data_IF_986083249327
#
_entry.id   IF_986083249327
#
_cell.length_a   1.000
_cell.length_b   1.000
_cell.length_c   1.000
_cell.angle_alpha   90.00
_cell.angle_beta   90.00
_cell.angle_gamma   90.00
#
_symmetry.space_group_name_H-M   'P 1'
#
loop_
_entity.id
_entity.type
_entity.pdbx_description
1 polymer ?
#
# COMPACT_ATOMS: atom_id res chain seq x y z
N UNK A 1 -27.27 -11.76 -64.08
CA UNK A 1 -27.69 -12.42 -62.31
C UNK A 1 -26.35 -12.63 -61.52
N UNK A 2 -25.35 -13.47 -62.29
CA UNK A 2 -23.99 -13.34 -61.04
C UNK A 2 -23.40 -11.92 -60.33
N UNK A 3 -23.24 -11.20 -60.78
CA UNK A 3 -22.71 -9.44 -59.79
C UNK A 3 -23.72 -9.45 -58.44
N UNK A 4 -25.46 -10.04 -58.64
CA UNK A 4 -25.65 -9.90 -57.58
C UNK A 4 -25.73 -10.60 -56.61
N UNK A 5 -25.50 -12.14 -56.50
CA UNK A 5 -25.04 -12.75 -55.52
C UNK A 5 -23.93 -12.26 -54.67
N UNK A 6 -22.49 -12.03 -55.40
CA UNK A 6 -21.38 -11.26 -55.31
C UNK A 6 -21.59 -10.27 -53.90
N UNK A 7 -22.52 -9.71 -54.28
CA UNK A 7 -22.33 -8.00 -53.49
C UNK A 7 -23.51 -8.52 -52.32
N UNK A 8 -23.94 -9.24 -52.50
CA UNK A 8 -24.86 -9.83 -50.86
C UNK A 8 -23.92 -10.98 -50.44
N UNK A 9 -23.41 -11.43 -50.48
CA UNK A 9 -21.80 -12.34 -49.67
C UNK A 9 -21.03 -11.68 -49.20
N UNK A 10 -19.99 -10.23 -49.99
CA UNK A 10 -20.06 -9.45 -49.40
C UNK A 10 -20.30 -8.56 -48.52
N UNK A 11 -21.82 -8.08 -48.30
CA UNK A 11 -21.88 -7.57 -47.21
C UNK A 11 -22.54 -8.19 -46.14
N UNK A 12 -22.66 -9.55 -46.08
CA UNK A 12 -23.04 -10.24 -45.01
C UNK A 12 -21.38 -10.68 -44.49
N UNK A 13 -20.39 -11.11 -45.04
CA UNK A 13 -19.15 -11.27 -44.22
C UNK A 13 -18.78 -9.85 -43.46
N UNK A 14 -18.97 -8.96 -44.27
CA UNK A 14 -18.73 -7.87 -43.54
C UNK A 14 -19.09 -7.08 -42.36
N UNK A 15 -20.97 -7.80 -42.30
CA UNK A 15 -21.31 -7.76 -41.11
C UNK A 15 -21.07 -8.71 -39.87
N UNK A 16 -20.50 -9.67 -40.61
CA UNK A 16 -20.18 -10.81 -39.33
C UNK A 16 -19.11 -10.35 -38.74
N UNK A 17 -18.19 -9.32 -39.38
CA UNK A 17 -16.88 -9.42 -38.92
C UNK A 17 -17.00 -8.26 -37.92
N UNK A 18 -18.18 -6.98 -37.86
CA UNK A 18 -18.73 -6.27 -37.41
C UNK A 18 -19.08 -6.43 -36.07
N UNK A 19 -19.75 -8.45 -35.54
CA UNK A 19 -20.55 -8.36 -34.35
C UNK A 19 -19.31 -9.01 -33.49
N UNK A 20 -17.81 -9.32 -34.17
CA UNK A 20 -16.72 -9.31 -32.82
C UNK A 20 -16.09 -8.62 -32.22
N UNK A 21 -16.48 -7.24 -32.54
CA UNK A 21 -15.66 -6.17 -31.78
C UNK A 21 -16.02 -6.31 -30.04
N UNK A 22 -17.48 -6.49 -29.87
CA UNK A 22 -17.81 -6.60 -28.48
C UNK A 22 -17.69 -7.79 -27.96
N UNK A 23 -16.71 -8.03 -27.36
CA UNK A 23 -16.33 -8.87 -26.99
C UNK A 23 -16.42 -8.86 -25.42
N UNK A 24 -16.89 -9.79 -24.41
CA UNK A 24 -17.30 -9.82 -23.41
C UNK A 24 -16.08 -9.04 -22.41
N UNK A 25 -16.64 -8.43 -21.24
CA UNK A 25 -15.76 -7.56 -20.05
C UNK A 25 -15.67 -8.37 -19.30
N UNK A 26 -14.62 -8.81 -18.80
CA UNK A 26 -14.20 -9.76 -17.85
C UNK A 26 -13.94 -8.71 -16.00
N UNK A 27 -14.57 -9.57 -15.26
CA UNK A 27 -14.73 -8.96 -14.05
C UNK A 27 -13.09 -9.00 -13.49
N UNK A 28 -12.74 -7.94 -12.77
CA UNK A 28 -11.70 -7.83 -11.86
C UNK A 28 -12.12 -7.16 -10.28
N UNK A 29 -11.40 -7.73 -9.09
CA UNK A 29 -11.38 -7.49 -7.92
C UNK A 29 -10.27 -7.49 -7.08
N UNK A 30 -10.44 -6.36 -6.11
CA UNK A 30 -9.72 -6.10 -5.09
C UNK A 30 -10.28 -5.92 -3.88
N UNK A 31 -9.00 -6.63 -3.12
CA UNK A 31 -9.94 -5.79 -1.20
C UNK A 31 -9.79 -4.74 -1.13
N UNK A 32 -10.04 -3.82 -0.13
CA UNK A 32 -10.38 -2.65 0.14
C UNK A 32 -8.61 -2.30 1.01
N UNK A 33 -8.06 -1.37 0.47
CA UNK A 33 -6.54 -1.03 0.95
C UNK A 33 -6.43 0.38 1.34
N UNK A 34 -5.82 0.67 2.46
CA UNK A 34 -5.40 1.78 2.87
C UNK A 34 -3.93 2.65 2.28
N UNK A 35 -3.74 3.16 1.34
CA UNK A 35 -2.73 3.87 1.08
C UNK A 35 -2.56 5.56 1.82
N UNK A 36 -1.47 5.25 2.64
CA UNK A 36 -0.67 6.47 3.28
C UNK A 36 -2.04 7.70 3.46
N UNK A 37 -3.06 6.83 4.26
CA UNK A 37 -3.88 7.86 4.75
C UNK A 37 -5.18 7.59 4.13
N UNK A 38 -5.25 7.06 3.15
CA UNK A 38 -6.69 7.36 1.99
C UNK A 38 -6.87 5.49 1.85
N UNK A 39 -8.06 5.37 2.23
CA UNK A 39 -8.95 4.28 1.93
C UNK A 39 -9.44 4.30 0.24
N UNK A 40 -9.06 3.12 -0.39
CA UNK A 40 -9.10 2.81 -1.58
C UNK A 40 -10.05 1.34 -1.42
N UNK A 41 -11.35 1.58 -2.14
CA UNK A 41 -12.16 0.62 -2.22
C UNK A 41 -12.73 0.45 -3.87
N UNK A 42 -11.87 -0.64 -4.22
CA UNK A 42 -12.26 -0.98 -5.99
C UNK A 42 -13.53 -1.90 -6.06
N UNK A 43 -15.22 -0.97 -6.44
CA UNK A 43 -16.13 -1.74 -6.94
C UNK A 43 -16.57 -2.16 -7.95
N UNK A 44 -15.29 -1.48 -9.16
CA UNK A 44 -15.89 -2.10 -10.34
C UNK A 44 -14.79 -1.95 -11.14
N UNK A 45 -14.08 -3.16 -11.19
CA UNK A 45 -12.49 -3.24 -12.27
C UNK A 45 -13.23 -3.85 -13.67
N UNK A 46 -12.61 -4.25 -15.00
CA UNK A 46 -13.11 -4.86 -15.96
C UNK A 46 -12.39 -4.13 -16.79
N UNK A 47 -11.58 -5.48 -18.03
CA UNK A 47 -11.28 -5.87 -18.77
C UNK A 47 -11.52 -5.81 -20.24
N UNK A 48 -10.86 -5.44 -21.09
CA UNK A 48 -11.30 -5.83 -22.54
C UNK A 48 -10.22 -6.07 -23.50
N UNK A 49 -9.55 -6.75 -23.87
CA UNK A 49 -8.19 -6.60 -24.39
C UNK A 49 -6.94 -5.76 -23.82
N UNK A 50 -6.77 -4.85 -24.90
CA UNK A 50 -5.59 -3.76 -24.31
C UNK A 50 -6.34 -2.86 -23.94
N UNK A 51 -7.24 -2.80 -23.00
CA UNK A 51 -8.52 -1.44 -21.86
C UNK A 51 -8.19 -2.46 -20.86
N UNK A 52 -8.18 -1.79 -19.41
CA UNK A 52 -8.49 -2.05 -17.94
C UNK A 52 -9.34 -0.80 -17.23
N UNK A 53 -10.34 -0.81 -17.38
CA UNK A 53 -11.08 -0.01 -16.77
C UNK A 53 -11.50 -0.43 -14.86
N UNK A 54 -11.35 1.38 -13.84
CA UNK A 54 -11.03 1.07 -12.80
C UNK A 54 -12.06 2.12 -12.13
N UNK A 55 -12.79 1.52 -11.22
CA UNK A 55 -13.82 2.77 -10.52
C UNK A 55 -13.62 2.09 -9.29
N UNK A 56 -13.46 3.30 -8.67
CA UNK A 56 -13.18 3.07 -6.75
C UNK A 56 -13.64 4.41 -6.39
N UNK A 57 -14.11 3.93 -5.18
CA UNK A 57 -14.30 5.01 -4.37
C UNK A 57 -12.63 5.48 -3.21
N UNK A 58 -12.42 6.89 -2.86
CA UNK A 58 -11.20 7.03 -2.07
C UNK A 58 -11.48 7.75 -1.03
N UNK A 59 -11.62 7.36 -0.18
CA UNK A 59 -11.94 8.20 1.23
C UNK A 59 -10.38 8.67 2.04
N UNK A 60 -10.34 10.01 2.56
CA UNK A 60 -9.45 10.46 3.56
C UNK A 60 -9.79 10.24 4.54
N UNK A 61 -9.06 9.17 5.33
CA UNK A 61 -8.94 8.84 6.85
C UNK A 61 -8.23 9.49 7.36
N UNK A 62 -7.02 10.29 7.14
CA UNK A 62 -6.79 11.24 7.85
C UNK A 62 -7.61 12.77 8.59
N UNK A 63 -7.07 13.41 9.32
CA UNK A 63 -7.11 14.09 10.06
C UNK A 63 -7.07 15.64 9.35
N UNK A 64 -6.16 15.61 8.56
CA UNK A 64 -5.84 16.90 7.32
C UNK A 64 -6.38 16.76 6.20
N UNK A 65 -6.37 17.43 5.33
CA UNK A 65 -6.59 17.61 3.84
C UNK A 65 -5.66 16.93 2.75
N UNK A 66 -6.37 15.74 2.11
CA UNK A 66 -5.32 15.36 1.09
C UNK A 66 -5.61 15.72 -0.60
N UNK A 67 -4.57 15.89 -1.19
CA UNK A 67 -4.42 16.09 -2.45
C UNK A 67 -3.95 14.68 -2.89
N UNK A 68 -5.56 14.26 -4.34
CA UNK A 68 -5.45 12.88 -4.63
C UNK A 68 -5.44 13.60 -6.79
N UNK A 69 -3.94 13.07 -6.80
CA UNK A 69 -3.47 13.00 -8.52
C UNK A 69 -3.89 11.47 -8.79
N UNK A 70 -5.08 11.44 -9.64
CA UNK A 70 -5.32 10.27 -10.44
C UNK A 70 -4.47 9.82 -11.31
N UNK A 71 -3.89 10.98 -12.49
CA UNK A 71 -3.15 11.20 -13.35
C UNK A 71 -1.70 10.17 -13.19
N UNK A 72 -1.22 10.26 -11.94
CA UNK A 72 -0.27 9.82 -11.15
C UNK A 72 -0.32 8.33 -11.04
N UNK A 73 -1.74 7.73 -11.09
CA UNK A 73 -1.78 6.00 -10.72
C UNK A 73 -1.38 5.05 -12.55
N UNK A 74 -0.98 4.35 -11.59
CA UNK A 74 -0.74 3.29 -12.69
C UNK A 74 -0.80 1.98 -12.31
N UNK A 75 -0.80 0.73 -13.78
CA UNK A 75 -1.03 -0.21 -13.44
C UNK A 75 0.57 -1.45 -13.91
N UNK A 76 0.50 -1.90 -12.86
CA UNK A 76 2.06 -2.58 -12.96
C UNK A 76 1.37 -4.34 -13.63
N UNK A 77 2.06 -4.64 -14.59
CA UNK A 77 1.69 -6.04 -15.51
C UNK A 77 2.68 -7.10 -14.57
N UNK A 78 2.28 -8.21 -14.30
CA UNK A 78 2.98 -9.32 -14.10
C UNK A 78 4.65 -9.19 -14.42
N UNK A 79 4.65 -8.65 -15.41
CA UNK A 79 5.74 -9.04 -16.00
C UNK A 79 7.38 -7.90 -15.53
N UNK A 80 6.43 -6.57 -14.35
CA UNK A 80 6.90 -5.75 -14.17
C UNK A 80 6.22 -4.60 -14.43
N UNK A 81 6.32 -4.27 -15.90
CA UNK A 81 5.46 -3.34 -16.93
C UNK A 81 4.88 -2.11 -16.39
N UNK A 82 5.18 -1.18 -15.97
CA UNK A 82 4.09 -0.04 -15.49
C UNK A 82 3.23 1.00 -16.73
N UNK A 83 2.53 0.30 -16.69
CA UNK A 83 1.29 1.63 -17.98
C UNK A 83 0.42 2.31 -17.07
N UNK A 84 1.11 3.83 -17.82
CA UNK A 84 0.68 4.80 -17.39
C UNK A 84 -1.27 4.92 -17.43
N UNK A 85 -1.86 5.73 -16.65
CA UNK A 85 -3.42 5.84 -16.97
C UNK A 85 -3.39 6.40 -18.31
N UNK A 86 -3.98 6.19 -18.98
CA UNK A 86 -4.32 6.36 -20.74
C UNK A 86 -5.34 7.88 -20.30
N UNK A 87 -4.40 8.71 -20.92
CA UNK A 87 -4.65 10.27 -21.02
C UNK A 87 -4.58 10.46 -22.91
N UNK A 88 -6.01 11.24 -23.05
CA UNK A 88 -6.21 11.37 -24.15
C UNK A 88 -6.05 13.33 -24.02
N UNK A 89 -6.16 14.03 -25.24
CA UNK A 89 -5.73 15.60 -25.00
C UNK A 89 -6.88 16.26 -24.72
N UNK A 90 -8.45 15.62 -23.92
CA UNK A 90 -8.99 16.42 -23.23
C UNK A 90 -9.40 15.68 -22.14
N UNK A 91 -8.47 15.01 -21.21
CA UNK A 91 -8.95 14.51 -20.05
C UNK A 91 -7.48 14.26 -18.71
N UNK A 92 -6.88 15.71 -19.00
CA UNK A 92 -6.16 16.00 -17.64
C UNK A 92 -6.95 16.36 -16.77
N UNK A 93 -6.72 15.64 -15.40
CA UNK A 93 -7.53 16.27 -14.58
C UNK A 93 -6.76 16.59 -13.78
N UNK A 94 -7.80 17.95 -12.91
CA UNK A 94 -6.70 18.50 -12.07
C UNK A 94 -7.05 18.29 -10.78
N UNK A 95 -5.66 18.08 -9.93
CA UNK A 95 -5.63 17.08 -8.57
C UNK A 95 -7.17 18.04 -7.83
N UNK A 96 -7.45 16.83 -7.29
CA UNK A 96 -8.39 17.64 -6.05
C UNK A 96 -8.01 17.31 -4.68
N UNK A 97 -8.78 18.22 -3.60
CA UNK A 97 -8.77 18.08 -2.55
C UNK A 97 -9.76 17.30 -1.69
N UNK A 98 -9.46 15.96 -0.96
CA UNK A 98 -10.43 15.62 -0.02
C UNK A 98 -10.33 15.97 1.45
N UNK A 99 -11.37 16.30 2.12
CA UNK A 99 -11.20 16.89 3.60
C UNK A 99 -11.54 15.67 4.25
N UNK A 100 -10.75 15.44 5.74
CA UNK A 100 -11.12 14.39 6.42
C UNK A 100 -12.36 14.02 6.36
N UNK A 101 -12.32 12.58 6.46
CA UNK A 101 -14.04 11.43 5.86
C UNK A 101 -14.24 12.18 4.69
N UNK A 102 -14.05 12.80 3.98
CA UNK A 102 -14.58 12.84 2.65
C UNK A 102 -14.12 11.80 1.72
N UNK A 103 -15.42 11.29 0.77
CA UNK A 103 -15.26 10.58 -0.04
C UNK A 103 -15.98 10.82 -1.51
N UNK A 104 -14.99 10.26 -2.29
CA UNK A 104 -14.95 10.43 -4.16
C UNK A 104 -15.11 9.83 -4.56
N UNK A 105 -15.72 9.12 -5.60
CA UNK A 105 -15.37 7.91 -7.15
C UNK A 105 -14.50 8.43 -7.65
N UNK A 106 -13.76 7.54 -8.15
CA UNK A 106 -12.58 8.31 -9.20
C UNK A 106 -12.56 6.79 -9.91
N UNK A 107 -12.66 7.63 -11.13
CA UNK A 107 -12.33 6.61 -12.20
C UNK A 107 -11.18 6.71 -13.54
N UNK A 108 -10.55 5.49 -13.32
CA UNK A 108 -8.78 5.34 -14.24
C UNK A 108 -9.18 4.37 -15.68
N UNK A 109 -8.74 4.61 -16.58
CA UNK A 109 -8.66 4.00 -17.36
C UNK A 109 -7.13 3.39 -18.01
N UNK A 110 -6.94 2.32 -18.03
CA UNK A 110 -5.44 1.78 -18.91
C UNK A 110 -5.62 1.37 -19.83
N UNK A 111 -4.55 1.60 -20.68
CA UNK A 111 -4.42 1.10 -22.31
C UNK A 111 -2.88 0.35 -22.68
N UNK A 112 -2.68 -0.59 -23.37
CA UNK A 112 -1.92 -1.30 -23.44
C UNK A 112 -1.92 -1.77 -25.02
N UNK A 113 -0.92 -1.42 -26.08
CA UNK A 113 -1.96 -1.60 -27.18
C UNK A 113 -0.63 -2.78 -27.38
N UNK A 114 0.47 -3.53 -26.99
CA UNK A 114 1.20 -4.50 -26.84
C UNK A 114 0.73 -5.53 -25.78
N UNK A 115 -0.23 -5.47 -24.95
CA UNK A 115 -0.94 -6.77 -24.43
C UNK A 115 -1.84 -6.77 -24.37
N UNK A 116 -2.34 -7.56 -24.47
CA UNK A 116 -4.20 -8.39 -24.22
C UNK A 116 -4.16 -8.49 -22.54
N UNK A 117 -5.06 -7.38 -22.15
CA UNK A 117 -4.59 -7.62 -20.51
C UNK A 117 -6.18 -8.23 -20.22
N UNK A 118 -6.62 -9.01 -21.54
CA UNK A 118 -7.51 -10.51 -20.91
C UNK A 118 -7.23 -11.76 -20.93
N UNK A 119 -5.52 -11.60 -20.93
CA UNK A 119 -4.55 -12.79 -20.27
C UNK A 119 -4.00 -12.90 -19.58
N UNK A 120 -4.27 -11.50 -18.73
CA UNK A 120 -3.53 -11.66 -17.54
C UNK A 120 -4.61 -11.87 -16.15
N UNK A 121 -3.64 -12.93 -15.37
CA UNK A 121 -4.30 -13.03 -14.29
C UNK A 121 -4.60 -12.24 -13.34
N UNK A 122 -3.75 -11.77 -12.73
CA UNK A 122 -3.29 -10.87 -11.47
C UNK A 122 -2.61 -9.51 -12.37
N UNK A 123 -3.19 -8.35 -12.01
CA UNK A 123 -2.25 -7.05 -12.04
C UNK A 123 -2.42 -6.36 -11.08
N UNK A 124 -1.14 -5.14 -10.67
CA UNK A 124 -1.16 -4.15 -9.39
C UNK A 124 -1.62 -2.71 -9.99
N UNK A 125 -2.81 -2.49 -9.48
CA UNK A 125 -3.22 -0.74 -9.51
C UNK A 125 -2.36 -0.19 -8.39
N UNK A 126 -1.07 0.56 -8.86
CA UNK A 126 -0.04 1.88 -8.14
C UNK A 126 -0.79 2.94 -8.16
N UNK A 127 -0.66 3.50 -6.78
CA UNK A 127 -1.39 4.78 -6.42
C UNK A 127 0.02 5.48 -5.50
N UNK A 128 0.44 6.56 -6.15
CA UNK A 128 1.67 7.51 -5.88
C UNK A 128 1.15 8.89 -5.63
N UNK A 129 0.30 9.52 -6.18
CA UNK A 129 -0.54 10.69 -6.44
C UNK A 129 -1.05 11.12 -4.79
N UNK A 130 -1.15 10.85 -4.09
CA UNK A 130 -1.45 11.09 -2.61
C UNK A 130 -0.61 11.89 -1.83
N UNK A 131 -1.03 12.76 -1.52
CA UNK A 131 -0.20 14.05 -0.35
C UNK A 131 -1.16 14.65 0.48
N UNK A 132 -0.65 15.35 1.24
CA UNK A 132 -1.36 16.65 2.21
C UNK A 132 -0.96 17.36 1.06
N UNK A 133 -2.22 18.30 1.55
CA UNK A 133 -2.29 19.61 0.98
C UNK A 133 -1.52 20.30 1.51
N UNK A 134 -0.80 21.08 0.41
CA UNK A 134 0.35 22.08 1.17
C UNK A 134 1.46 21.59 0.87
N UNK A 135 2.07 20.27 0.65
CA UNK A 135 3.35 19.58 0.64
C UNK A 135 3.52 18.91 -1.14
N UNK A 136 4.91 19.09 -0.67
CA UNK A 136 5.54 18.59 -2.54
C UNK A 136 5.17 17.08 -2.53
N UNK A 137 5.54 16.11 -1.35
CA UNK A 137 5.80 15.44 -1.27
C UNK A 137 4.59 14.21 -1.18
N UNK A 138 4.79 13.44 -2.00
CA UNK A 138 3.57 12.36 -1.37
C UNK A 138 4.07 11.13 -0.43
N UNK A 139 2.79 11.21 0.00
CA UNK A 139 2.42 10.72 1.57
C UNK A 139 2.80 9.16 1.36
N UNK A 140 1.99 8.52 0.40
CA UNK A 140 2.89 7.06 0.18
C UNK A 140 2.56 6.60 -1.46
N UNK A 141 3.41 5.54 -1.64
CA UNK A 141 2.69 4.71 -2.86
C UNK A 141 2.20 3.53 -2.09
N UNK A 142 1.37 3.36 -2.42
CA UNK A 142 0.15 2.20 -1.88
C UNK A 142 0.31 1.05 -3.50
N UNK A 143 -0.57 -0.06 -3.35
CA UNK A 143 -0.36 -1.02 -4.10
C UNK A 143 -1.58 -1.73 -3.59
N UNK A 144 -2.15 -1.91 -5.31
CA UNK A 144 -3.77 -3.01 -4.69
C UNK A 144 -3.65 -4.07 -5.96
N UNK A 145 -3.98 -5.09 -5.75
CA UNK A 145 -3.82 -6.35 -6.31
C UNK A 145 -5.08 -6.29 -6.68
N UNK A 146 -4.75 -6.67 -8.21
CA UNK A 146 -6.59 -7.21 -9.12
C UNK A 146 -6.53 -8.34 -9.42
N UNK A 147 -7.42 -9.01 -9.12
CA UNK A 147 -7.68 -10.55 -9.76
C UNK A 147 -9.01 -10.94 -10.33
N UNK A 148 -8.90 -12.08 -10.81
CA UNK A 148 -10.07 -12.47 -11.02
C UNK A 148 -11.10 -13.41 -10.58
N UNK A 149 -10.58 -13.74 -9.00
CA UNK A 149 -11.32 -14.61 -7.53
C UNK A 149 -11.42 -13.11 -6.90
N UNK A 150 -12.64 -13.09 -6.89
CA UNK A 150 -12.93 -12.26 -5.19
C UNK A 150 -11.97 -13.10 -4.54
N UNK A 151 -11.22 -11.93 -3.97
CA UNK A 151 -10.40 -12.06 -3.09
C UNK A 151 -11.12 -12.13 -1.51
N UNK A 152 -11.13 -13.22 -1.00
CA UNK A 152 -12.02 -13.29 0.28
C UNK A 152 -11.30 -12.03 1.23
N UNK A 153 -12.51 -11.04 1.51
CA UNK A 153 -12.55 -10.06 2.31
C UNK A 153 -12.50 -10.62 3.72
N UNK A 154 -11.40 -10.14 4.29
CA UNK A 154 -11.41 -11.08 5.55
C UNK A 154 -11.79 -9.11 5.61
N UNK A 155 -13.21 -9.35 6.41
CA UNK A 155 -13.77 -8.03 7.24
C UNK A 155 -13.22 -8.13 8.76
N UNK A 156 -11.84 -7.35 8.37
CA UNK A 156 -11.34 -6.59 9.70
C UNK A 156 -12.14 -6.15 10.15
N UNK A 157 -12.59 -6.23 11.20
CA UNK A 157 -14.17 -6.20 12.36
C UNK A 157 -13.64 -4.42 12.14
N UNK A 158 -14.46 -3.74 11.44
CA UNK A 158 -14.99 -2.39 11.34
C UNK A 158 -15.60 -1.51 12.32
N UNK A 159 -14.81 -1.09 13.16
CA UNK A 159 -15.65 -0.29 14.37
C UNK A 159 -15.97 0.29 13.59
N UNK A 160 -17.18 0.85 13.56
CA UNK A 160 -18.31 1.10 12.94
C UNK A 160 -18.06 2.69 13.85
N UNK A 161 -17.56 3.76 12.96
CA UNK A 161 -17.22 5.03 13.66
C UNK A 161 -18.73 5.54 14.26
N UNK A 162 -18.17 5.95 15.35
CA UNK A 162 -19.47 6.68 16.46
C UNK A 162 -20.25 7.53 15.12
N UNK A 163 -21.83 7.59 15.49
CA UNK A 163 -22.41 8.23 15.19
C UNK A 163 -22.23 9.99 15.55
N UNK A 164 -22.11 10.86 14.72
CA UNK A 164 -21.89 12.25 14.29
C UNK A 164 -22.44 13.26 15.84
N UNK A 165 -21.76 13.19 16.18
CA UNK A 165 -22.78 13.95 17.66
C UNK A 165 -22.48 15.28 17.34
N UNK A 166 -23.38 16.39 17.42
CA UNK A 166 -23.67 17.53 16.84
C UNK A 166 -22.87 18.51 17.91
N UNK A 167 -21.81 19.45 17.37
CA UNK A 167 -21.14 20.14 17.35
C UNK A 167 -21.10 21.18 18.34
N UNK A 168 -20.55 21.52 20.09
CA UNK A 168 -20.97 22.32 20.56
C UNK A 168 -20.02 23.64 19.68
N UNK A 169 -20.49 24.48 20.00
CA UNK A 169 -19.93 25.96 19.08
C UNK A 169 -18.66 26.22 20.17
N UNK A 170 -17.49 26.29 18.92
CA UNK A 170 -16.15 26.96 19.02
C UNK A 170 -15.82 27.62 20.61
N UNK A 171 -14.86 26.78 21.32
CA UNK A 171 -14.06 27.32 22.17
C UNK A 171 -12.36 26.87 21.89
N UNK A 172 -12.11 27.81 22.35
CA UNK A 172 -10.24 27.68 21.37
C UNK A 172 -9.44 26.84 21.60
N UNK A 173 -9.23 26.29 20.24
CA UNK A 173 -8.25 24.93 20.28
C UNK A 173 -6.77 25.20 21.42
N UNK A 174 -6.64 24.76 22.16
CA UNK A 174 -5.31 24.45 22.28
C UNK A 174 -5.40 22.81 21.69
N UNK A 175 -4.31 22.64 20.67
CA UNK A 175 -3.73 21.59 19.94
C UNK A 175 -3.68 20.07 20.80
N UNK A 176 -4.79 19.56 20.44
CA UNK A 176 -4.95 18.16 21.10
C UNK A 176 -3.58 17.51 20.85
N UNK A 177 -3.27 17.22 22.28
CA UNK A 177 -2.14 16.05 22.21
C UNK A 177 -2.69 14.88 21.53
N UNK A 178 -1.35 14.25 20.83
CA UNK A 178 -2.03 12.67 19.99
C UNK A 178 -2.84 11.98 20.74
N UNK A 179 -3.70 11.24 20.59
CA UNK A 179 -4.51 10.02 21.23
C UNK A 179 -3.27 8.82 21.81
N UNK A 180 -3.62 8.89 22.98
CA UNK A 180 -2.41 7.47 23.31
C UNK A 180 -2.73 6.28 22.50
N UNK A 181 -3.48 6.03 21.59
CA UNK A 181 -3.72 4.83 20.85
C UNK A 181 -2.88 5.04 19.78
N UNK A 182 -2.65 6.16 19.10
CA UNK A 182 -1.70 6.14 18.46
C UNK A 182 -0.56 6.31 18.01
N UNK A 183 0.35 6.38 19.77
CA UNK A 183 1.86 6.22 20.33
C UNK A 183 1.61 4.48 20.42
N UNK A 184 0.67 3.53 20.59
CA UNK A 184 0.98 2.19 20.65
C UNK A 184 1.54 1.55 19.15
N UNK A 185 1.63 2.44 17.89
CA UNK A 185 2.16 1.29 16.75
C UNK A 185 3.51 2.40 16.42
N UNK A 186 4.36 3.12 17.62
CA UNK A 186 5.70 3.36 17.26
C UNK A 186 6.43 2.85 17.41
N UNK A 187 7.72 2.62 16.60
CA UNK A 187 8.55 1.71 16.36
C UNK A 187 9.63 2.36 15.98
N UNK A 188 10.72 2.16 16.59
CA UNK A 188 12.20 2.40 15.47
C UNK A 188 13.41 1.82 15.80
N UNK A 189 14.12 1.24 14.80
CA UNK A 189 15.04 0.29 14.60
C UNK A 189 16.43 0.95 15.08
N UNK A 190 17.14 0.36 15.72
CA UNK A 190 18.64 1.00 16.16
C UNK A 190 19.63 0.02 15.65
N UNK A 191 20.31 0.14 14.96
CA UNK A 191 21.80 -0.22 14.45
C UNK A 191 22.85 0.00 15.38
N UNK A 192 23.06 1.40 16.10
CA UNK A 192 23.95 1.55 16.76
C UNK A 192 24.62 0.45 17.51
N UNK A 193 24.21 -0.36 17.70
CA UNK A 193 25.16 -1.45 18.66
C UNK A 193 25.58 -2.35 17.69
N UNK A 194 25.54 -1.99 16.14
CA UNK A 194 26.77 -3.02 15.57
C UNK A 194 27.85 -2.00 15.45
N UNK A 195 29.35 -2.75 15.93
CA UNK A 195 30.34 -2.53 15.09
C UNK A 195 30.79 -2.25 13.63
N UNK A 196 31.35 -1.13 13.09
CA UNK A 196 31.49 -0.63 11.86
C UNK A 196 31.99 -2.38 10.91
N UNK A 197 32.51 -3.53 11.40
CA UNK A 197 32.55 -4.89 10.55
C UNK A 197 31.51 -5.47 10.16
N UNK A 198 30.67 -5.44 11.84
CA UNK A 198 28.88 -6.26 11.88
C UNK A 198 28.24 -5.34 10.76
N UNK A 199 28.38 -3.96 10.78
CA UNK A 199 27.24 -3.56 9.93
C UNK A 199 27.55 -3.16 8.58
N UNK A 200 29.05 -3.64 7.75
CA UNK A 200 29.13 -3.94 6.66
C UNK A 200 28.93 -5.59 6.04
N UNK A 201 29.47 -6.11 7.04
CA UNK A 201 28.93 -7.58 6.83
C UNK A 201 27.57 -7.86 6.72
N UNK A 202 26.67 -7.16 7.49
CA UNK A 202 25.39 -7.50 7.33
C UNK A 202 24.23 -6.43 6.36
N UNK A 203 25.52 -5.86 5.37
CA UNK A 203 24.92 -4.57 4.72
C UNK A 203 23.86 -3.58 5.36
N UNK A 204 24.52 -3.19 6.52
CA UNK A 204 23.31 -2.32 7.49
C UNK A 204 22.33 -1.27 6.92
N UNK A 205 22.46 -0.75 6.00
CA UNK A 205 22.30 0.09 5.30
C UNK A 205 20.59 -0.56 4.39
N UNK A 206 20.81 -1.77 4.04
CA UNK A 206 20.07 -2.71 3.39
C UNK A 206 18.59 -3.46 4.53
N UNK A 207 19.63 -3.40 5.51
CA UNK A 207 19.28 -4.41 7.04
C UNK A 207 18.23 -3.31 7.21
N UNK A 208 18.78 -2.11 7.57
CA UNK A 208 17.30 -1.44 8.18
C UNK A 208 16.19 -0.96 6.93
N UNK A 209 16.47 -1.18 6.00
CA UNK A 209 15.12 -0.29 5.06
C UNK A 209 14.29 -1.18 4.54
N UNK A 210 15.54 -2.76 4.48
CA UNK A 210 14.46 -4.10 5.01
C UNK A 210 13.33 -3.95 6.45
N UNK A 211 13.65 -3.82 7.66
CA UNK A 211 13.25 -3.71 8.29
C UNK A 211 12.06 -2.67 8.01
N UNK A 212 12.24 -1.45 7.87
CA UNK A 212 11.76 -0.18 8.10
C UNK A 212 10.50 -0.46 6.83
N UNK A 213 10.58 -0.69 5.58
CA UNK A 213 9.58 -1.29 4.94
C UNK A 213 8.98 -2.29 5.59
N UNK A 214 9.13 -3.77 6.01
CA UNK A 214 7.93 -4.38 6.70
C UNK A 214 7.74 -4.09 7.69
N UNK A 215 8.00 -2.72 8.62
CA UNK A 215 7.16 -2.75 10.04
C UNK A 215 5.83 -1.65 9.30
N UNK A 216 6.46 -0.81 8.59
CA UNK A 216 5.23 0.39 7.29
C UNK A 216 4.11 -1.11 7.26
N UNK A 217 4.62 -1.88 6.20
CA UNK A 217 3.36 -2.90 5.71
C UNK A 217 2.56 -3.54 6.87
N UNK A 218 3.71 -3.66 7.90
CA UNK A 218 2.48 -4.25 9.24
C UNK A 218 1.96 -3.14 10.06
N UNK A 219 1.58 -1.75 9.38
CA UNK A 219 0.73 -0.88 10.12
C UNK A 219 2.12 -0.26 11.16
N UNK A 220 2.92 -0.18 11.00
CA UNK A 220 3.49 0.07 12.43
C UNK A 220 4.18 1.72 11.79
N UNK A 221 4.45 2.90 12.73
CA UNK A 221 5.09 4.40 12.39
C UNK A 221 6.37 4.25 12.90
N UNK A 222 6.99 4.59 12.10
CA UNK A 222 8.86 4.03 12.05
C UNK A 222 9.71 5.32 12.18
N UNK A 223 10.26 5.60 13.46
CA UNK A 223 10.65 6.74 13.78
C UNK A 223 12.39 6.63 14.41
N UNK A 224 12.86 7.71 14.39
CA UNK A 224 14.36 7.20 14.87
C UNK A 224 14.59 7.42 16.07
N UNK A 225 15.69 6.28 16.24
CA UNK A 225 15.92 6.02 17.58
C UNK A 225 16.38 7.12 18.98
N UNK A 226 16.76 8.74 18.14
CA UNK A 226 16.34 9.81 18.86
C UNK A 226 15.36 10.09 19.55
N UNK A 227 14.11 10.04 18.43
CA UNK A 227 12.80 10.42 19.40
C UNK A 227 12.16 9.10 20.20
N UNK A 228 12.52 8.25 19.91
CA UNK A 228 11.98 6.55 20.92
C UNK A 228 13.09 7.06 22.18
N UNK A 229 14.45 7.69 22.55
CA UNK A 229 14.73 7.81 23.53
C UNK A 229 14.32 8.99 24.08
N UNK A 230 13.63 9.98 23.20
CA UNK A 230 12.83 11.22 24.17
C UNK A 230 11.43 10.44 24.51
N UNK A 231 11.16 9.58 23.66
CA UNK A 231 9.91 9.09 24.58
C UNK A 231 9.91 7.71 24.96
N UNK A 232 10.04 7.05 26.34
CA UNK A 232 9.89 6.02 26.62
C UNK A 232 8.39 4.89 26.15
N UNK A 233 7.58 5.39 25.91
CA UNK A 233 6.13 4.38 25.49
C UNK A 233 6.35 4.19 23.68
N UNK A 234 8.21 4.55 23.17
CA UNK A 234 7.89 3.97 21.94
C UNK A 234 8.85 2.64 22.15
N UNK A 235 7.95 1.72 21.14
CA UNK A 235 9.50 0.61 20.92
C UNK A 235 10.55 0.70 20.03
N UNK A 236 11.81 0.82 20.63
CA UNK A 236 13.25 -0.07 20.38
C UNK A 236 13.33 -1.40 20.10
N UNK A 237 13.88 -2.02 18.58
CA UNK A 237 13.63 -2.80 18.55
C UNK A 237 15.87 -2.45 18.09
N UNK A 238 16.56 -2.86 18.91
CA UNK A 238 18.47 -2.76 19.06
C UNK A 238 18.21 -4.48 18.06
N UNK A 239 19.37 -4.07 16.97
CA UNK A 239 20.35 -5.10 16.13
C UNK A 239 21.35 -5.28 16.93
N UNK A 240 22.05 -6.54 16.97
CA UNK A 240 23.13 -6.93 17.47
C UNK A 240 24.04 -8.02 17.19
N UNK A 241 25.21 -8.44 17.21
CA UNK A 241 25.53 -9.45 17.17
C UNK A 241 26.39 -10.13 18.32
N UNK A 242 26.32 -11.13 18.55
CA UNK A 242 26.60 -12.12 19.34
C UNK A 242 28.47 -12.63 19.77
N UNK A 243 29.05 -13.49 20.32
CA UNK A 243 30.32 -13.59 20.04
C UNK A 243 30.54 -14.74 20.01
N UNK A 244 29.37 -15.25 18.69
CA UNK A 244 29.07 -16.94 18.19
C UNK A 244 29.00 -15.95 16.76
N UNK A 245 28.47 -15.15 16.69
CA UNK A 245 28.32 -14.61 15.41
C UNK A 245 26.77 -14.76 15.06
N UNK A 246 25.64 -14.65 15.80
CA UNK A 246 24.01 -14.85 15.69
C UNK A 246 23.85 -13.19 15.49
N UNK A 247 22.54 -12.65 14.80
CA UNK A 247 22.39 -11.86 14.65
C UNK A 247 21.52 -11.65 16.25
N UNK A 248 21.30 -10.92 16.75
CA UNK A 248 20.17 -10.49 17.78
C UNK A 248 19.19 -9.48 17.54
N UNK A 249 17.88 -9.66 17.93
CA UNK A 249 17.03 -8.68 17.97
C UNK A 249 16.47 -8.41 19.58
N UNK A 250 16.43 -7.36 20.01
CA UNK A 250 16.60 -7.24 21.72
C UNK A 250 15.27 -5.89 21.76
N UNK A 251 14.71 -5.87 22.13
CA UNK A 251 13.20 -4.72 22.76
C UNK A 251 12.98 -5.08 24.51
N UNK A 252 13.21 -4.01 24.72
CA UNK A 252 12.73 -3.64 26.08
C UNK A 252 11.31 -3.65 26.20
N UNK A 253 10.92 -4.60 27.39
CA UNK A 253 9.29 -4.62 27.86
C UNK A 253 9.09 -4.22 29.51
N UNK A 254 9.37 -3.27 29.70
CA UNK A 254 9.40 -2.40 30.78
C UNK A 254 11.18 -3.16 31.93
N UNK A 255 10.42 -4.11 32.36
CA UNK A 255 11.87 -4.97 32.96
C UNK A 255 12.51 -5.83 32.20
N UNK A 256 11.55 -6.71 31.47
CA UNK A 256 11.84 -7.80 30.44
C UNK A 256 12.76 -7.03 29.36
N UNK A 257 13.38 -8.29 28.72
CA UNK A 257 13.81 -7.95 27.63
C UNK A 257 13.55 -9.19 26.34
N UNK A 258 12.49 -9.15 25.61
CA UNK A 258 12.42 -10.00 24.66
C UNK A 258 13.70 -10.33 23.14
N UNK A 259 13.68 -11.18 23.02
CA UNK A 259 14.88 -11.76 22.14
C UNK A 259 14.24 -12.58 20.89
N UNK A 260 15.47 -12.55 19.76
CA UNK A 260 14.99 -12.87 18.58
C UNK A 260 16.54 -13.13 17.63
N UNK A 261 16.84 -14.64 17.85
CA UNK A 261 17.75 -14.99 17.06
C UNK A 261 18.15 -15.34 15.63
N UNK A 262 19.07 -15.33 15.05
CA UNK A 262 19.31 -15.55 13.61
C UNK A 262 20.50 -15.70 13.18
N UNK A 263 20.92 -16.93 12.83
CA UNK A 263 22.06 -17.47 12.46
C UNK A 263 22.86 -16.92 11.40
N UNK A 264 23.21 -15.61 11.15
CA UNK A 264 24.10 -15.43 9.93
C UNK A 264 24.72 -16.55 9.04
N UNK A 265 25.80 -17.22 9.85
CA UNK A 265 26.71 -17.95 8.92
C UNK A 265 26.00 -18.75 7.79
N UNK A 266 25.95 -18.83 6.54
CA UNK A 266 25.80 -19.49 5.81
C UNK A 266 24.53 -19.34 5.05
N UNK A 267 24.01 -18.48 5.32
CA UNK A 267 22.59 -18.13 4.47
C UNK A 267 22.86 -16.84 3.72
N UNK A 268 22.02 -16.77 2.69
CA UNK A 268 22.22 -15.88 1.96
C UNK A 268 22.22 -14.57 2.47
N UNK A 269 22.75 -13.23 2.40
CA UNK A 269 22.48 -11.82 3.09
C UNK A 269 20.78 -11.56 2.85
N UNK A 270 20.25 -11.77 1.62
CA UNK A 270 19.15 -11.30 1.29
C UNK A 270 17.94 -12.01 2.29
N UNK A 271 18.11 -13.23 2.29
CA UNK A 271 17.55 -14.17 3.25
C UNK A 271 17.38 -13.92 4.62
N UNK A 272 18.70 -13.64 5.29
CA UNK A 272 18.63 -13.10 6.48
C UNK A 272 17.90 -11.62 6.68
N UNK A 273 18.08 -10.97 5.74
CA UNK A 273 17.64 -9.30 5.77
C UNK A 273 16.12 -9.77 6.08
N UNK A 274 15.65 -10.49 4.66
CA UNK A 274 13.96 -10.83 5.53
C UNK A 274 13.66 -11.35 6.32
N UNK A 275 14.70 -12.36 7.00
CA UNK A 275 14.35 -13.30 7.80
C UNK A 275 14.19 -12.05 9.23
N UNK A 276 15.17 -11.41 9.33
CA UNK A 276 15.68 -10.12 10.76
C UNK A 276 14.38 -9.29 9.90
N UNK A 277 13.74 -8.69 9.27
CA UNK A 277 12.78 -8.23 8.96
C UNK A 277 11.54 -8.45 9.54
N UNK A 278 10.95 -9.80 9.56
CA UNK A 278 9.90 -10.20 10.11
C UNK A 278 10.00 -10.52 11.59
N UNK A 279 10.91 -11.49 12.29
CA UNK A 279 11.54 -10.94 13.50
C UNK A 279 11.49 -10.02 14.39
N UNK A 280 11.31 -8.30 13.25
CA UNK A 280 11.60 -7.25 14.07
C UNK A 280 10.43 -6.71 13.71
N UNK A 281 9.22 -7.50 13.19
CA UNK A 281 7.91 -6.82 12.94
C UNK A 281 6.82 -7.68 14.15
N UNK A 282 7.46 -9.01 14.55
CA UNK A 282 6.94 -9.88 15.35
C UNK A 282 7.07 -9.24 17.16
N UNK A 283 8.42 -9.04 17.16
CA UNK A 283 8.75 -7.86 17.84
C UNK A 283 7.81 -7.09 18.65
N UNK A 284 8.36 -5.89 17.32
CA UNK A 284 7.35 -4.92 17.58
C UNK A 284 5.69 -5.00 17.91
N UNK A 285 4.96 -6.10 17.45
CA UNK A 285 3.92 -6.61 17.53
C UNK A 285 3.41 -7.18 19.05
N UNK A 286 4.34 -7.96 19.64
CA UNK A 286 4.14 -8.28 20.96
C UNK A 286 3.63 -7.25 22.07
N UNK A 287 4.24 -6.09 21.54
CA UNK A 287 3.88 -4.61 22.66
C UNK A 287 2.06 -4.36 22.75
N UNK A 288 1.73 -4.40 21.28
CA UNK A 288 0.03 -4.46 21.04
C UNK A 288 -0.90 -5.29 21.91
N UNK A 289 -0.11 -6.48 22.31
CA UNK A 289 -0.90 -7.62 22.50
C UNK A 289 -1.07 -8.03 23.97
N UNK A 290 -0.10 -7.16 24.67
CA UNK A 290 0.70 -7.03 26.24
C UNK A 290 -0.60 -5.85 26.85
N UNK A 291 -0.03 -4.77 26.45
CA UNK A 291 -1.10 -3.34 26.14
C UNK A 291 -3.10 -3.30 26.62
N UNK A 292 -3.04 -4.39 25.90
CA UNK A 292 -4.87 -4.71 26.10
C UNK A 292 -4.89 -5.37 26.80
N UNK A 293 -4.02 -5.91 27.62
CA UNK A 293 -4.76 -6.87 28.64
C UNK A 293 -5.03 -6.30 30.54
N UNK A 294 -3.98 -4.91 30.14
CA UNK A 294 -4.10 -3.87 31.41
C UNK A 294 -5.49 -3.30 31.57
#
# INVERSE_FOLDING_TARGET
MTHLLQRRTLLVLLLALLATACGPREKLFAAPTNVGGVLVSVYDAKVKRHQLWVKMNVENVLDVPVVIDRDLMAVRLPGGEMLPRASGVTTQHKPYVLNPGERRQVHVDFRSPDHDLTTVGTTTLVITGVRVEGTAEPLATGEIALGRSPQPVHHAKTTQPAKPRSVPKAETSTLPEPRPEARQRMVAVDLRALDARNFEALDGTRLEQAMVVRLVQDGFAVVSPEEAQADPSISVVAVRVDDEGQVVLERALGRDILRRETAANGVPLEELHLELAQKASDLASLSISQASKD
#
